data_IF_547162991512
#
_entry.id   IF_547162991512
#
_cell.length_a   1.000
_cell.length_b   1.000
_cell.length_c   1.000
_cell.angle_alpha   90.00
_cell.angle_beta   90.00
_cell.angle_gamma   90.00
#
_symmetry.space_group_name_H-M   'P 1'
#
loop_
_entity.id
_entity.type
_entity.pdbx_description
1 polymer ?
#
# COMPACT_ATOMS: atom_id res chain seq x y z
N UNK A 1 -3.28 29.01 9.13
CA UNK A 1 -4.65 28.56 7.70
C UNK A 1 -3.86 27.71 6.96
N UNK A 2 -2.96 27.69 6.44
CA UNK A 2 -2.10 27.04 5.43
C UNK A 2 -1.68 25.45 6.43
N UNK A 3 -1.04 25.73 7.39
CA UNK A 3 -0.32 24.76 8.32
C UNK A 3 -1.20 23.53 8.24
N UNK A 4 -2.81 23.91 8.71
CA UNK A 4 -3.71 22.63 8.47
C UNK A 4 -4.27 21.98 7.61
N UNK A 5 -4.44 22.70 6.56
CA UNK A 5 -4.57 22.13 4.77
C UNK A 5 -3.48 20.87 4.82
N UNK A 6 -2.32 21.34 4.93
CA UNK A 6 -1.36 20.72 4.86
C UNK A 6 -1.26 19.24 5.36
N UNK A 7 -1.56 19.67 6.87
CA UNK A 7 -1.67 18.42 7.95
C UNK A 7 -3.13 17.65 7.78
N UNK A 8 -4.17 17.98 6.75
CA UNK A 8 -5.17 17.34 6.58
C UNK A 8 -4.37 16.70 5.13
N UNK A 9 -4.15 17.07 4.02
CA UNK A 9 -3.85 16.22 3.33
C UNK A 9 -2.96 15.05 3.61
N UNK A 10 -1.78 15.46 4.76
CA UNK A 10 -1.55 14.15 5.20
C UNK A 10 -1.98 12.88 5.76
N UNK A 11 -3.29 13.41 6.66
CA UNK A 11 -4.05 12.69 7.36
C UNK A 11 -4.78 11.85 6.42
N UNK A 12 -5.15 12.27 5.25
CA UNK A 12 -6.17 11.20 4.49
C UNK A 12 -5.26 10.45 3.86
N UNK A 13 -4.09 11.22 3.69
CA UNK A 13 -2.70 9.90 2.54
C UNK A 13 -2.69 8.65 3.51
N UNK A 14 -2.13 9.08 5.15
CA UNK A 14 -1.89 8.17 5.94
C UNK A 14 -3.57 7.38 5.94
N UNK A 15 -4.44 7.92 5.91
CA UNK A 15 -5.58 6.97 6.54
C UNK A 15 -5.68 5.93 4.99
N UNK A 16 -5.63 6.40 4.08
CA UNK A 16 -5.61 5.64 2.68
C UNK A 16 -4.21 5.32 2.46
N UNK A 17 -3.08 5.30 3.01
CA UNK A 17 -2.39 4.03 3.36
C UNK A 17 -2.27 2.96 4.41
N UNK A 18 -3.09 3.34 5.32
CA UNK A 18 -3.39 2.44 6.07
C UNK A 18 -4.19 1.36 5.50
N UNK A 19 -5.73 1.86 5.09
CA UNK A 19 -6.32 1.17 4.05
C UNK A 19 -6.46 -0.03 3.05
N UNK A 20 -5.58 0.64 2.43
CA UNK A 20 -4.43 0.18 1.48
C UNK A 20 -3.49 -1.37 1.87
N UNK A 21 -2.59 -0.59 3.02
CA UNK A 21 -1.59 -1.81 3.33
C UNK A 21 -2.56 -3.02 3.89
N UNK A 22 -3.23 -2.98 4.67
CA UNK A 22 -4.60 -3.95 5.69
C UNK A 22 -4.83 -4.40 4.06
N UNK A 23 -5.76 -3.69 2.97
CA UNK A 23 -6.18 -4.86 1.64
C UNK A 23 -5.05 -5.36 1.53
N UNK A 24 -3.26 -5.00 1.08
CA UNK A 24 -2.92 -6.00 0.59
C UNK A 24 -1.91 -7.04 1.95
N UNK A 25 -1.94 -6.74 2.86
CA UNK A 25 -1.60 -7.18 3.65
C UNK A 25 -2.39 -8.55 4.17
N UNK A 26 -3.86 -8.59 3.55
CA UNK A 26 -5.16 -9.57 4.21
C UNK A 26 -5.20 -10.56 2.33
N UNK A 27 -5.15 -9.42 1.34
CA UNK A 27 -5.41 -10.21 0.00
C UNK A 27 -4.11 -10.25 -0.82
N UNK A 28 -3.10 -10.48 -0.63
CA UNK A 28 -1.74 -10.33 -1.68
C UNK A 28 -1.98 -10.67 -3.30
N UNK A 29 -2.71 -12.40 -3.00
CA UNK A 29 -2.90 -12.30 -4.51
C UNK A 29 -3.98 -11.82 -5.28
N UNK A 30 -5.09 -11.21 -4.80
CA UNK A 30 -5.12 -10.16 -5.36
C UNK A 30 -4.77 -8.78 -5.80
N UNK A 31 -3.72 -8.68 -4.91
CA UNK A 31 -3.20 -7.62 -5.19
C UNK A 31 -1.96 -7.70 -6.10
N UNK A 32 -1.49 -9.15 -6.36
CA UNK A 32 -0.45 -9.24 -7.37
C UNK A 32 -1.13 -9.30 -8.64
N UNK A 33 -2.76 -9.72 -8.80
CA UNK A 33 -3.76 -9.82 -9.95
C UNK A 33 -3.88 -8.38 -10.26
N UNK A 34 -4.04 -7.84 -9.53
CA UNK A 34 -4.48 -5.83 -9.45
C UNK A 34 -3.20 -5.94 -10.56
N UNK A 35 -2.13 -5.59 -9.59
CA UNK A 35 -1.02 -5.35 -10.35
C UNK A 35 -0.17 -5.76 -11.87
N UNK A 36 -0.33 -7.34 -12.22
CA UNK A 36 -0.25 -7.99 -13.62
C UNK A 36 -1.68 -7.22 -14.48
N UNK A 37 -2.58 -6.88 -14.09
CA UNK A 37 -3.49 -6.21 -15.12
C UNK A 37 -3.00 -4.72 -15.15
N UNK A 38 -2.53 -4.19 -14.34
CA UNK A 38 -2.33 -2.96 -14.70
C UNK A 38 -1.19 -2.68 -15.74
N UNK A 39 -0.12 -3.73 -15.85
CA UNK A 39 1.06 -3.54 -16.47
C UNK A 39 0.87 -4.23 -17.40
N UNK A 40 -0.37 -5.30 -17.87
CA UNK A 40 -0.63 -5.74 -18.93
C UNK A 40 -1.21 -4.62 -19.81
N UNK A 41 -1.80 -3.38 -19.34
CA UNK A 41 -2.48 -2.23 -20.04
C UNK A 41 -1.56 -1.33 -20.88
N UNK A 42 0.26 -1.33 -20.27
CA UNK A 42 1.18 -1.05 -20.80
C UNK A 42 2.07 -2.04 -21.94
N UNK A 43 1.48 -3.05 -21.91
CA UNK A 43 1.70 -4.54 -22.87
C UNK A 43 3.27 -5.03 -21.88
N UNK A 44 2.91 -4.55 -20.49
CA UNK A 44 4.59 -5.25 -20.11
C UNK A 44 3.85 -6.91 -19.67
N UNK A 45 4.20 -8.12 -19.82
CA UNK A 45 3.85 -9.34 -19.16
C UNK A 45 4.78 -9.52 -17.82
N UNK A 46 4.02 -9.51 -17.05
CA UNK A 46 4.68 -9.80 -15.31
C UNK A 46 4.41 -11.38 -14.80
N UNK A 47 5.20 -11.64 -14.80
CA UNK A 47 4.63 -13.13 -14.01
C UNK A 47 5.53 -13.37 -12.69
N UNK A 48 4.72 -14.30 -12.16
CA UNK A 48 5.31 -14.20 -10.61
C UNK A 48 6.34 -15.57 -10.96
N UNK A 49 8.46 -15.52 -10.71
CA UNK A 49 9.14 -16.38 -10.81
C UNK A 49 8.61 -17.36 -9.49
N UNK A 50 8.21 -17.05 -8.61
CA UNK A 50 7.59 -18.16 -7.32
C UNK A 50 6.29 -17.71 -6.99
N UNK A 51 5.16 -17.89 -6.86
CA UNK A 51 3.80 -17.07 -6.33
C UNK A 51 4.21 -17.46 -4.89
N UNK A 52 4.66 -18.25 -3.95
CA UNK A 52 4.54 -18.14 -2.80
C UNK A 52 5.22 -17.10 -1.94
N UNK A 53 6.88 -16.56 -3.19
CA UNK A 53 7.64 -15.42 -2.45
C UNK A 53 7.07 -14.62 -2.39
N UNK A 54 6.38 -14.82 -3.76
CA UNK A 54 5.50 -13.13 -4.05
C UNK A 54 4.58 -13.23 -2.62
N UNK A 55 3.47 -13.51 -2.70
CA UNK A 55 2.81 -13.46 -1.69
C UNK A 55 3.25 -13.38 -0.31
N UNK A 56 4.80 -13.92 0.06
CA UNK A 56 5.01 -13.45 1.51
C UNK A 56 5.77 -11.89 1.04
N UNK A 57 6.03 -11.33 0.14
CA UNK A 57 6.73 -10.19 -0.24
C UNK A 57 5.66 -9.28 -0.45
N UNK A 58 4.59 -9.30 -0.90
CA UNK A 58 3.36 -8.70 -1.00
C UNK A 58 3.10 -8.39 0.80
N UNK A 59 2.73 -9.53 1.59
CA UNK A 59 2.45 -9.47 2.82
C UNK A 59 3.41 -8.10 3.50
N UNK A 60 4.62 -8.59 3.56
CA UNK A 60 5.57 -7.71 4.23
C UNK A 60 5.59 -6.38 4.19
N UNK A 61 5.44 -6.05 1.82
CA UNK A 61 5.06 -4.88 1.65
C UNK A 61 3.99 -4.13 2.52
N UNK A 62 2.24 -4.77 2.11
CA UNK A 62 1.09 -4.48 2.99
C UNK A 62 1.69 -4.21 4.74
N UNK A 63 2.45 -4.84 5.26
CA UNK A 63 2.88 -4.67 6.68
C UNK A 63 4.36 -3.53 6.79
N UNK A 64 4.85 -3.30 5.69
CA UNK A 64 5.45 -1.69 6.02
C UNK A 64 4.30 -0.88 5.52
N UNK A 65 3.93 -0.93 4.81
CA UNK A 65 2.91 0.14 4.45
C UNK A 65 2.03 1.30 5.40
N UNK A 66 1.33 -0.14 6.21
CA UNK A 66 0.54 -0.11 7.40
C UNK A 66 1.67 0.61 8.51
N UNK A 67 2.48 0.49 9.00
CA UNK A 67 3.49 0.91 9.98
C UNK A 67 4.06 1.75 9.82
N UNK A 68 4.60 2.24 8.36
CA UNK A 68 4.72 3.61 7.69
C UNK A 68 3.53 4.92 8.42
N UNK A 69 2.52 4.13 7.56
CA UNK A 69 1.03 5.02 7.50
C UNK A 69 0.50 5.47 8.99
N UNK A 70 0.86 4.29 9.97
CA UNK A 70 0.49 4.81 11.24
C UNK A 70 1.32 5.39 11.93
N UNK A 71 2.93 5.32 11.88
CA UNK A 71 3.72 5.98 12.26
C UNK A 71 3.26 7.73 12.04
N UNK A 72 2.95 7.82 10.67
CA UNK A 72 2.65 9.04 10.28
C UNK A 72 1.65 9.88 11.23
N UNK A 73 0.45 8.74 11.14
CA UNK A 73 -0.61 9.21 11.81
C UNK A 73 -0.59 9.91 13.74
N UNK A 74 0.23 9.32 13.83
CA UNK A 74 0.96 9.27 15.50
C UNK A 74 1.72 10.46 15.44
N UNK A 75 2.76 10.93 14.73
CA UNK A 75 3.37 12.07 14.83
C UNK A 75 2.55 13.59 13.61
N UNK A 76 1.75 13.35 12.94
CA UNK A 76 0.26 14.49 13.01
C UNK A 76 -0.25 14.59 14.12
N UNK A 77 -0.99 13.98 14.96
CA UNK A 77 -1.74 14.04 15.97
C UNK A 77 -0.59 14.23 17.95
N UNK A 78 0.66 13.87 17.26
CA UNK A 78 1.52 14.79 18.73
C UNK A 78 1.88 16.17 18.39
#
# INVERSE_FOLDING_TARGET
MGYYRIALVFAVVAVLGLLLGVFVFLHPASTIEIQRKFYLKINWKIEPVSMPKEIRNTKVMGLLLILVSFSLLVYLLL
#
